data_IF_193002179870
#
_entry.id   IF_193002179870
#
_cell.length_a   1.000
_cell.length_b   1.000
_cell.length_c   1.000
_cell.angle_alpha   90.00
_cell.angle_beta   90.00
_cell.angle_gamma   90.00
#
_symmetry.space_group_name_H-M   'P 1'
#
loop_
_entity.id
_entity.type
_entity.pdbx_description
1 polymer ?
#
# COMPACT_ATOMS: atom_id res chain seq x y z
N UNK A 1 25.30 12.88 1.62
CA UNK A 1 23.90 13.37 1.71
C UNK A 1 22.62 11.80 1.78
N UNK A 2 22.79 10.96 3.13
CA UNK A 2 21.79 10.04 2.74
C UNK A 2 20.82 9.81 4.07
N UNK A 3 20.99 10.49 5.04
CA UNK A 3 20.60 10.44 6.27
C UNK A 3 18.86 11.31 6.71
N UNK A 4 18.75 12.37 5.86
CA UNK A 4 17.63 12.91 5.40
C UNK A 4 16.39 12.34 4.69
N UNK A 5 17.21 11.50 4.10
CA UNK A 5 15.98 10.95 2.94
C UNK A 5 15.13 9.70 3.28
N UNK A 6 15.89 8.83 4.02
CA UNK A 6 15.03 7.91 5.54
C UNK A 6 14.42 8.46 5.94
N UNK A 7 14.55 9.48 6.32
CA UNK A 7 13.64 10.25 7.67
C UNK A 7 12.07 10.24 7.29
N UNK A 8 12.04 10.63 5.80
CA UNK A 8 10.68 10.82 5.25
C UNK A 8 9.79 10.19 4.26
N UNK A 9 10.69 9.00 4.21
CA UNK A 9 10.22 7.62 3.19
C UNK A 9 8.43 7.50 3.73
N UNK A 10 8.35 7.51 4.75
CA UNK A 10 6.94 6.93 5.21
C UNK A 10 5.81 8.14 4.77
N UNK A 11 6.74 9.46 4.61
CA UNK A 11 5.72 10.31 4.27
C UNK A 11 5.72 10.68 2.70
N UNK A 12 7.02 9.93 2.14
CA UNK A 12 6.47 9.85 0.82
C UNK A 12 5.42 8.63 0.17
N UNK A 13 5.73 7.85 0.82
CA UNK A 13 5.17 6.51 0.71
C UNK A 13 3.27 6.65 1.15
N UNK A 14 3.22 7.38 1.76
CA UNK A 14 1.73 8.09 1.96
C UNK A 14 1.42 8.60 1.39
N UNK A 15 2.35 9.68 0.64
CA UNK A 15 2.00 10.48 -0.54
C UNK A 15 1.73 9.81 -1.45
N UNK A 16 2.27 8.79 -2.01
CA UNK A 16 2.53 7.88 -3.03
C UNK A 16 1.07 7.07 -2.87
N UNK A 17 0.67 6.53 -1.76
CA UNK A 17 -0.19 6.03 -2.10
C UNK A 17 -1.35 6.16 -1.78
N UNK A 18 -1.79 8.00 -1.57
CA UNK A 18 -2.84 8.68 -1.88
C UNK A 18 -2.86 8.96 -3.12
N UNK A 19 -1.94 9.24 -3.40
CA UNK A 19 -2.23 10.06 -5.22
C UNK A 19 -2.78 8.37 -5.92
N UNK A 20 -2.45 7.36 -5.61
CA UNK A 20 -2.51 6.01 -6.52
C UNK A 20 -4.19 5.52 -6.09
N UNK A 21 -4.99 5.97 -5.09
CA UNK A 21 -6.20 5.58 -4.43
C UNK A 21 -6.97 6.41 -5.36
N UNK A 22 -6.14 7.86 -5.67
CA UNK A 22 -7.72 8.89 -6.64
C UNK A 22 -6.62 8.21 -7.85
N UNK A 23 -5.80 8.13 -7.99
CA UNK A 23 -5.88 7.99 -10.06
C UNK A 23 -6.61 6.92 -10.22
N UNK A 24 -6.67 5.95 -9.09
CA UNK A 24 -7.40 4.46 -9.60
C UNK A 24 -9.18 4.55 -9.35
N UNK A 25 -9.14 5.03 -8.35
CA UNK A 25 -10.63 5.87 -7.87
C UNK A 25 -11.59 6.08 -9.45
N UNK A 26 -10.41 6.96 -9.94
CA UNK A 26 -11.51 7.95 -11.25
C UNK A 26 -11.06 7.14 -12.48
N UNK A 27 -9.77 6.41 -12.46
CA UNK A 27 -9.80 5.56 -13.71
C UNK A 27 -10.63 4.13 -14.27
N UNK A 28 -10.85 3.68 -12.67
CA UNK A 28 -11.63 2.15 -12.65
C UNK A 28 -12.36 2.05 -11.59
N UNK A 29 -13.38 2.89 -11.35
CA UNK A 29 -14.09 2.74 -9.91
C UNK A 29 -14.85 1.61 -9.58
N UNK A 30 -15.21 0.74 -10.90
CA UNK A 30 -15.88 -0.26 -10.53
C UNK A 30 -15.05 -1.69 -10.29
N UNK A 31 -13.77 -1.83 -10.80
CA UNK A 31 -12.57 -2.59 -10.55
C UNK A 31 -12.02 -2.41 -9.25
N UNK A 32 -11.68 -0.94 -9.24
CA UNK A 32 -10.35 -0.81 -7.76
C UNK A 32 -11.65 -1.06 -6.33
N UNK A 33 -12.64 -0.26 -6.44
CA UNK A 33 -13.36 -0.55 -5.61
C UNK A 33 -14.28 -1.54 -4.88
N UNK A 34 -14.12 -2.71 -5.78
CA UNK A 34 -14.54 -3.93 -6.28
C UNK A 34 -14.36 -4.68 -4.98
N UNK A 35 -15.32 -5.80 -4.43
CA UNK A 35 -15.33 -6.44 -2.88
C UNK A 35 -14.05 -7.36 -3.56
N UNK A 36 -13.94 -8.18 -4.56
CA UNK A 36 -12.93 -9.30 -4.71
C UNK A 36 -11.40 -8.52 -4.81
N UNK A 37 -11.02 -7.10 -5.11
CA UNK A 37 -10.03 -6.75 -5.12
C UNK A 37 -9.62 -6.02 -3.52
N UNK A 38 -10.43 -5.73 -2.42
CA UNK A 38 -10.89 -5.52 -1.33
C UNK A 38 -10.16 -6.78 -0.28
N UNK A 39 -10.73 -8.22 -0.62
CA UNK A 39 -10.56 -9.15 -0.65
C UNK A 39 -9.26 -9.67 -0.89
N UNK A 40 -8.56 -9.54 -2.20
CA UNK A 40 -7.27 -9.80 -2.33
C UNK A 40 -5.94 -9.17 -1.50
N UNK A 41 -6.35 -7.94 -1.17
CA UNK A 41 -5.32 -7.55 -0.42
C UNK A 41 -5.67 -7.74 1.66
N UNK A 42 -7.17 -7.41 1.37
CA UNK A 42 -6.75 -8.60 2.89
C UNK A 42 -6.62 -10.04 3.01
N UNK A 43 -6.88 -10.39 2.64
CA UNK A 43 -5.94 -12.15 2.27
C UNK A 43 -4.22 -12.02 2.35
N UNK A 44 -3.86 -10.79 2.17
CA UNK A 44 -2.13 -10.80 2.11
C UNK A 44 -1.59 -10.32 3.15
N UNK A 45 -2.27 -9.13 4.10
CA UNK A 45 -2.15 -8.42 5.41
C UNK A 45 -1.82 -9.80 6.20
N UNK A 46 -2.00 -11.33 6.54
CA UNK A 46 -1.93 -12.30 7.31
C UNK A 46 -0.09 -12.76 6.13
N UNK A 47 -0.36 -12.60 5.52
CA UNK A 47 1.16 -13.25 4.32
C UNK A 47 2.44 -12.59 5.23
N UNK A 48 1.68 -11.12 4.85
CA UNK A 48 2.89 -9.62 5.45
C UNK A 48 3.42 -9.73 7.02
N UNK A 49 2.16 -9.73 7.77
CA UNK A 49 2.25 -10.23 9.27
C UNK A 49 3.45 -11.75 9.43
N UNK A 50 2.79 -12.97 8.77
CA UNK A 50 3.65 -13.78 8.96
C UNK A 50 5.76 -13.86 8.49
N UNK A 51 5.16 -13.21 7.15
CA UNK A 51 6.88 -12.41 6.62
C UNK A 51 7.63 -11.42 7.99
N UNK A 52 7.02 -10.35 8.36
CA UNK A 52 7.53 -9.71 9.37
C UNK A 52 7.59 -10.49 10.52
N UNK A 53 7.12 -11.45 10.85
CA UNK A 53 7.46 -12.16 12.14
C UNK A 53 8.12 -13.02 12.03
N UNK A 54 8.88 -13.91 10.68
CA UNK A 54 9.40 -14.67 10.59
C UNK A 54 11.32 -14.09 10.38
N UNK A 55 11.57 -12.80 10.00
CA UNK A 55 12.39 -12.16 9.35
C UNK A 55 13.68 -12.59 10.29
N UNK A 56 14.93 -12.89 10.34
CA UNK A 56 15.78 -13.01 11.05
C UNK A 56 16.53 -11.43 11.64
#
# INVERSE_FOLDING_TARGET
MKKSWRNNVEFYLIGLLLLMVIAFSIAMPNIFWSVSNFQSIASQMPVLGILARRWP
#
